data_IF_029818462403
#
_entry.id   IF_029818462403
#
_cell.length_a   1.000
_cell.length_b   1.000
_cell.length_c   1.000
_cell.angle_alpha   90.00
_cell.angle_beta   90.00
_cell.angle_gamma   90.00
#
_symmetry.space_group_name_H-M   'P 1'
#
loop_
_entity.id
_entity.type
_entity.pdbx_description
1 polymer ?
#
# COMPACT_ATOMS: atom_id res chain seq x y z
N UNK A 1 -9.60 -8.52 10.58
CA UNK A 1 -10.55 -9.75 10.63
C UNK A 1 -12.10 -9.39 10.48
N UNK A 2 -12.72 -8.26 10.54
CA UNK A 2 -14.09 -7.51 10.66
C UNK A 2 -14.88 -7.85 10.09
N UNK A 3 -14.22 -8.12 8.39
CA UNK A 3 -15.19 -8.93 7.19
C UNK A 3 -15.19 -10.04 7.10
N UNK A 4 -14.04 -10.80 7.21
CA UNK A 4 -13.50 -12.28 6.98
C UNK A 4 -12.82 -12.58 8.33
N UNK A 5 -13.59 -13.34 8.96
CA UNK A 5 -13.38 -13.78 10.36
C UNK A 5 -11.92 -15.04 10.25
N UNK A 6 -11.95 -15.54 9.16
CA UNK A 6 -11.29 -16.62 8.82
C UNK A 6 -9.85 -16.34 8.73
N UNK A 7 -9.93 -15.26 9.09
CA UNK A 7 -7.98 -14.28 8.52
C UNK A 7 -7.74 -14.14 9.81
N UNK A 8 -8.51 -14.59 11.01
CA UNK A 8 -7.54 -14.43 12.60
C UNK A 8 -7.85 -16.02 12.72
N UNK A 9 -7.58 -16.62 13.71
CA UNK A 9 -7.39 -17.54 14.44
C UNK A 9 -8.71 -17.62 15.17
N UNK A 10 -9.23 -18.08 15.56
CA UNK A 10 -10.94 -18.14 16.35
C UNK A 10 -10.48 -18.08 17.74
N UNK A 11 -11.19 -17.26 18.33
CA UNK A 11 -11.15 -16.41 19.37
C UNK A 11 -10.00 -14.66 19.22
N UNK A 12 -9.31 -14.77 18.19
CA UNK A 12 -8.89 -13.73 17.79
C UNK A 12 -9.56 -12.22 17.35
N UNK A 13 -8.74 -11.59 17.39
CA UNK A 13 -8.95 -10.43 15.97
C UNK A 13 -8.18 -9.85 15.50
N UNK A 14 -7.51 -10.47 14.00
CA UNK A 14 -6.94 -9.42 13.43
C UNK A 14 -6.29 -8.16 13.25
N UNK A 15 -5.94 -7.29 13.85
CA UNK A 15 -5.33 -5.88 13.76
C UNK A 15 -3.72 -5.57 12.99
N UNK A 16 -4.41 -4.59 11.93
CA UNK A 16 -2.98 -4.40 11.10
C UNK A 16 -2.99 -2.68 11.12
N UNK A 17 -1.89 -2.43 11.67
CA UNK A 17 -1.55 -0.86 11.40
C UNK A 17 -0.32 -0.87 10.86
N UNK A 18 -0.73 0.87 9.96
CA UNK A 18 0.53 1.20 8.96
C UNK A 18 0.96 2.61 9.71
N UNK A 19 2.12 2.73 9.61
CA UNK A 19 3.33 3.64 9.56
C UNK A 19 4.17 4.00 8.73
N UNK A 20 4.41 5.68 8.00
CA UNK A 20 5.26 5.95 7.12
C UNK A 20 6.35 5.85 8.00
N UNK A 21 7.68 5.38 7.39
CA UNK A 21 9.15 5.28 7.50
C UNK A 21 9.55 7.04 7.53
N UNK A 22 9.76 7.76 9.17
CA UNK A 22 10.16 9.27 8.70
C UNK A 22 11.48 8.88 8.63
N UNK A 23 12.06 7.98 8.91
CA UNK A 23 13.73 8.11 8.91
C UNK A 23 14.27 6.53 8.27
N UNK A 24 15.71 6.81 7.92
CA UNK A 24 16.36 5.66 7.91
C UNK A 24 16.93 4.29 8.46
N UNK A 25 16.55 5.24 9.96
CA UNK A 25 16.52 3.81 11.60
C UNK A 25 15.56 3.24 11.79
N UNK A 26 15.75 2.42 10.54
CA UNK A 26 14.45 0.73 10.73
C UNK A 26 13.65 -0.03 12.37
N UNK A 27 15.24 0.18 13.43
CA UNK A 27 15.17 0.03 14.67
C UNK A 27 14.17 0.57 15.26
N UNK A 28 14.31 1.92 15.11
CA UNK A 28 14.04 2.99 16.10
C UNK A 28 12.51 2.81 15.71
N UNK A 29 12.38 3.10 14.11
CA UNK A 29 10.71 3.09 13.39
C UNK A 29 9.73 2.34 14.00
N UNK A 30 10.77 0.53 13.91
CA UNK A 30 10.00 0.21 14.34
C UNK A 30 9.33 -0.08 15.99
N UNK A 31 10.04 0.60 16.75
CA UNK A 31 10.15 0.72 18.33
C UNK A 31 8.88 1.84 18.59
N UNK A 32 9.09 3.06 17.84
CA UNK A 32 8.29 3.94 17.73
C UNK A 32 6.59 3.48 17.32
N UNK A 33 6.58 2.70 16.40
CA UNK A 33 5.20 2.14 16.33
C UNK A 33 4.56 0.57 17.33
N UNK A 34 5.79 -0.01 17.61
CA UNK A 34 5.40 -0.86 18.88
C UNK A 34 5.06 0.42 20.25
N UNK A 35 5.73 1.57 20.31
CA UNK A 35 5.53 2.63 21.65
C UNK A 35 3.75 2.78 21.11
N UNK A 36 3.74 3.26 20.20
CA UNK A 36 2.21 3.68 19.74
C UNK A 36 1.08 2.68 19.77
N UNK A 37 1.34 0.99 19.72
CA UNK A 37 0.43 0.01 19.93
C UNK A 37 0.17 -0.15 21.53
N UNK A 38 1.36 0.05 22.18
CA UNK A 38 0.98 -0.14 23.54
C UNK A 38 0.28 1.12 24.33
N UNK A 39 -0.08 2.43 23.76
CA UNK A 39 -0.52 3.15 24.46
C UNK A 39 -2.15 3.29 23.50
N UNK A 40 -2.23 2.81 22.77
CA UNK A 40 -3.73 2.37 21.59
C UNK A 40 -4.08 1.07 22.53
N UNK A 41 -3.35 0.09 23.09
CA UNK A 41 -4.00 -1.08 23.50
C UNK A 41 -3.14 -1.51 24.81
N UNK A 42 -3.33 -0.69 25.96
CA UNK A 42 -2.11 -0.64 27.42
C UNK A 42 -1.85 -2.56 27.48
N UNK A 43 -3.19 -3.40 27.78
CA UNK A 43 -3.44 -4.67 28.33
C UNK A 43 -2.93 -5.47 26.70
N UNK A 44 -2.10 -5.33 25.91
CA UNK A 44 -1.92 -5.80 24.67
C UNK A 44 -1.01 -6.77 25.02
N UNK A 45 -0.03 -7.38 26.15
CA UNK A 45 0.73 -7.80 26.20
C UNK A 45 0.28 -9.42 27.42
N UNK A 46 -1.39 -9.23 27.22
CA UNK A 46 -2.36 -9.46 28.32
C UNK A 46 -3.45 -10.97 27.43
N UNK A 47 -4.23 -9.42 26.74
CA UNK A 47 -5.17 -9.74 25.51
C UNK A 47 -5.02 -10.23 23.82
N UNK A 48 -3.69 -9.90 23.76
CA UNK A 48 -2.87 -10.68 22.25
C UNK A 48 -1.81 -10.74 21.99
N UNK A 49 -0.94 -10.53 20.89
CA UNK A 49 0.58 -10.66 20.66
C UNK A 49 0.61 -9.59 19.84
N UNK A 50 2.08 -9.36 19.53
CA UNK A 50 2.68 -8.89 18.31
C UNK A 50 3.12 -10.36 17.52
N UNK A 51 1.62 -10.29 16.47
CA UNK A 51 2.56 -11.52 15.48
C UNK A 51 3.88 -11.31 14.55
N UNK A 52 4.00 -10.05 13.87
CA UNK A 52 4.86 -9.88 13.05
C UNK A 52 5.10 -8.20 12.99
N UNK A 53 5.92 -7.42 12.46
CA UNK A 53 6.09 -6.41 11.80
C UNK A 53 7.15 -6.66 10.90
N UNK A 54 6.78 -5.49 9.65
CA UNK A 54 6.92 -5.40 8.50
C UNK A 54 7.92 -4.71 8.27
N UNK A 55 8.73 -3.92 6.96
CA UNK A 55 8.82 -2.84 6.73
C UNK A 55 8.84 -3.14 5.13
N UNK A 56 8.55 -1.95 4.24
CA UNK A 56 8.77 -1.85 3.01
C UNK A 56 9.29 -0.60 2.60
N UNK A 57 10.31 -0.87 1.76
CA UNK A 57 11.91 -0.08 1.58
C UNK A 57 12.34 -0.40 0.27
N UNK A 58 12.83 0.31 -0.33
CA UNK A 58 14.03 0.52 -1.22
C UNK A 58 13.59 -0.62 -2.13
N UNK A 59 13.85 -1.97 -2.41
CA UNK A 59 13.74 -3.13 -3.46
C UNK A 59 12.19 -3.40 -3.55
N UNK A 60 11.85 -3.03 -2.17
CA UNK A 60 10.13 -3.39 -2.23
C UNK A 60 9.42 -2.32 -1.67
N UNK A 61 9.22 -1.49 -1.88
CA UNK A 61 8.42 -0.31 -1.39
C UNK A 61 7.11 -0.57 -1.29
N UNK A 62 6.30 0.28 -0.47
CA UNK A 62 5.02 0.74 -0.47
C UNK A 62 4.30 0.73 -1.89
N UNK A 63 5.12 1.96 -2.63
CA UNK A 63 4.73 2.00 -3.78
C UNK A 63 6.02 2.79 -4.17
N UNK A 64 6.92 2.67 -5.85
CA UNK A 64 7.62 2.84 -6.58
C UNK A 64 7.69 4.51 -6.76
N UNK A 65 6.82 5.34 -6.85
CA UNK A 65 6.72 6.58 -7.19
C UNK A 65 5.65 6.74 -6.02
N UNK A 66 6.00 7.77 -5.37
CA UNK A 66 4.72 8.73 -4.64
C UNK A 66 4.19 9.23 -5.20
N UNK A 67 2.50 9.24 -4.35
CA UNK A 67 1.07 9.50 -5.01
C UNK A 67 1.81 11.22 -5.71
N UNK A 68 0.49 11.35 -6.44
CA UNK A 68 0.94 12.45 -7.19
C UNK A 68 2.10 13.18 -8.11
N UNK A 69 3.16 12.05 -8.37
CA UNK A 69 4.64 12.26 -9.37
C UNK A 69 4.01 11.22 -10.34
N UNK A 70 3.88 11.31 -11.73
CA UNK A 70 4.05 10.66 -12.46
C UNK A 70 5.25 11.40 -13.51
N UNK A 71 5.94 9.83 -13.86
CA UNK A 71 7.34 9.88 -14.21
C UNK A 71 6.70 9.74 -15.73
N UNK A 72 7.12 10.44 -16.78
CA UNK A 72 6.81 10.84 -17.85
C UNK A 72 8.06 9.65 -18.59
N UNK A 73 7.67 8.86 -19.84
CA UNK A 73 8.27 7.24 -20.23
C UNK A 73 8.69 7.52 -21.75
N UNK A 74 10.04 7.96 -22.02
CA UNK A 74 9.82 8.45 -23.25
C UNK A 74 10.19 7.42 -23.95
N UNK A 75 10.14 5.71 -24.28
CA UNK A 75 10.01 4.96 -25.16
C UNK A 75 9.28 4.44 -25.60
N UNK A 76 9.09 4.27 -27.40
CA UNK A 76 8.17 4.54 -27.81
C UNK A 76 7.77 2.28 -27.47
N UNK A 77 6.32 2.25 -28.08
CA UNK A 77 5.53 0.83 -27.65
C UNK A 77 6.23 0.47 -26.60
N UNK A 78 6.61 0.46 -25.25
CA UNK A 78 6.88 0.46 -24.16
C UNK A 78 5.86 0.92 -23.35
N UNK A 79 5.37 0.27 -22.53
CA UNK A 79 4.17 1.12 -21.30
C UNK A 79 4.85 0.88 -19.87
N UNK A 80 4.69 1.27 -19.38
CA UNK A 80 4.88 1.11 -17.85
C UNK A 80 3.68 1.27 -17.10
N UNK A 81 3.29 -0.14 -15.85
CA UNK A 81 2.17 0.04 -15.53
C UNK A 81 2.38 -0.73 -14.10
N UNK A 82 1.83 -0.53 -13.05
CA UNK A 82 1.88 -0.89 -11.73
C UNK A 82 2.14 0.23 -10.66
N UNK A 83 2.57 0.39 -9.32
CA UNK A 83 2.54 1.80 -8.90
C UNK A 83 3.61 2.61 -8.70
N UNK A 84 4.26 2.45 -9.72
CA UNK A 84 5.52 3.11 -10.36
C UNK A 84 4.55 4.57 -11.49
N UNK A 85 3.40 3.79 -11.93
CA UNK A 85 2.17 4.53 -13.05
C UNK A 85 1.08 4.59 -12.90
N UNK A 86 0.58 5.27 -11.73
CA UNK A 86 -0.91 4.94 -11.11
C UNK A 86 -1.35 6.25 -12.20
N UNK A 87 -3.08 5.99 -11.65
CA UNK A 87 -3.21 7.27 -12.16
C UNK A 87 -3.36 8.14 -11.46
N UNK A 88 -3.79 9.70 -12.02
CA UNK A 88 -3.56 11.12 -11.07
C UNK A 88 -4.97 10.39 -10.24
N UNK A 89 -4.98 10.91 -8.78
CA UNK A 89 -6.27 10.58 -8.10
C UNK A 89 -6.55 9.58 -7.55
N UNK A 90 -5.94 8.83 -7.71
CA UNK A 90 -5.99 6.93 -7.70
C UNK A 90 -5.20 6.59 -6.77
N UNK A 91 -5.78 6.30 -5.53
CA UNK A 91 -4.95 5.56 -4.04
C UNK A 91 -4.54 3.96 -4.23
N UNK A 92 -3.61 3.81 -4.05
CA UNK A 92 -2.27 2.59 -3.77
C UNK A 92 -3.23 1.51 -5.29
N UNK A 93 -3.81 0.64 -4.89
CA UNK A 93 -4.17 -0.29 -6.47
C UNK A 93 -5.71 0.30 -7.54
N UNK A 94 -6.13 1.16 -6.48
CA UNK A 94 -7.09 1.60 -7.70
C UNK A 94 -6.23 2.59 -8.50
N UNK A 95 -4.96 3.12 -7.87
CA UNK A 95 -4.34 4.11 -8.90
C UNK A 95 -3.44 3.38 -9.82
N UNK A 96 -3.01 2.38 -9.66
CA UNK A 96 -3.11 0.87 -10.98
C UNK A 96 -3.58 0.73 -11.73
N UNK A 97 -4.65 0.56 -11.15
CA UNK A 97 -5.94 0.05 -12.12
C UNK A 97 -6.26 1.32 -13.29
N UNK A 98 -6.24 2.27 -12.86
CA UNK A 98 -6.63 3.47 -13.33
C UNK A 98 -5.18 3.53 -14.58
N UNK A 99 -3.87 3.21 -13.94
CA UNK A 99 -2.89 3.34 -14.86
C UNK A 99 -2.76 2.27 -16.22
N UNK A 100 -3.73 1.46 -15.77
CA UNK A 100 -3.68 -0.14 -16.70
C UNK A 100 -4.73 0.57 -17.80
N UNK A 101 -5.64 1.02 -17.40
CA UNK A 101 -6.96 1.36 -18.02
C UNK A 101 -6.15 2.52 -18.97
N UNK A 102 -5.58 3.40 -18.83
CA UNK A 102 -5.37 4.90 -19.68
C UNK A 102 -4.08 3.82 -20.67
N UNK A 103 -3.80 2.88 -20.40
CA UNK A 103 -2.58 2.28 -20.99
C UNK A 103 -3.42 1.77 -21.98
N UNK A 104 -4.51 0.66 -21.97
CA UNK A 104 -5.43 0.12 -22.83
C UNK A 104 -5.64 1.04 -23.48
N UNK A 105 -6.43 2.13 -23.32
CA UNK A 105 -7.14 3.02 -24.30
C UNK A 105 -6.30 3.50 -25.32
N UNK A 106 -4.98 4.22 -24.35
CA UNK A 106 -4.03 4.29 -25.53
C UNK A 106 -3.60 3.96 -26.88
N UNK A 107 -3.53 2.45 -26.48
CA UNK A 107 -3.24 1.30 -27.14
C UNK A 107 -4.68 1.27 -28.08
N UNK A 108 -5.85 1.62 -27.55
CA UNK A 108 -7.16 1.52 -28.70
C UNK A 108 -7.44 -0.24 -28.27
N UNK A 109 -7.18 -1.10 -27.34
CA UNK A 109 -7.55 -2.27 -27.23
C UNK A 109 -8.50 -2.23 -25.56
N UNK A 110 -8.85 -1.27 -25.55
CA UNK A 110 -9.78 -0.89 -23.91
C UNK A 110 -10.42 0.23 -23.94
N UNK A 111 -11.69 0.27 -23.71
CA UNK A 111 -12.98 1.56 -23.64
C UNK A 111 -13.31 1.45 -22.11
N UNK A 112 -12.49 2.24 -21.09
CA UNK A 112 -13.07 2.67 -19.70
C UNK A 112 -13.36 3.57 -19.90
N UNK A 113 -15.09 3.47 -19.19
CA UNK A 113 -15.62 4.99 -19.53
C UNK A 113 -15.50 6.29 -18.60
N UNK A 114 -15.49 7.46 -18.63
CA UNK A 114 -15.10 8.72 -17.75
C UNK A 114 -15.52 8.56 -16.49
N UNK A 115 -16.41 7.49 -15.89
CA UNK A 115 -16.52 7.59 -14.42
C UNK A 115 -15.55 7.48 -13.49
N UNK A 116 -14.88 6.66 -14.29
CA UNK A 116 -13.18 6.04 -13.81
C UNK A 116 -12.10 6.83 -13.60
N UNK A 117 -11.73 7.58 -14.82
CA UNK A 117 -10.22 8.33 -15.25
C UNK A 117 -11.02 10.02 -14.70
#
# INVERSE_FOLDING_TARGET
SALTPELAREGYTLIMTHQALRSRNIKKEQKLGLEDLYYLFPELDKDGEILMVQTYLDGNPVNRVASGMHPDFPIENIYIVGDANKGEGGIEVEGIALGVMKTLESLGVGKFGEWYL
#
